data_IF_805336772063
#
_entry.id   IF_805336772063
#
_cell.length_a   1.000
_cell.length_b   1.000
_cell.length_c   1.000
_cell.angle_alpha   90.00
_cell.angle_beta   90.00
_cell.angle_gamma   90.00
#
_symmetry.space_group_name_H-M   'P 1'
#
loop_
_entity.id
_entity.type
_entity.pdbx_description
1 polymer ?
#
# COMPACT_ATOMS: atom_id res chain seq x y z
N UNK A 1 -8.10 -11.58 12.54
CA UNK A 1 -6.86 -10.96 12.19
C UNK A 1 -6.53 -9.23 11.95
N UNK A 2 -7.86 -9.02 11.10
CA UNK A 2 -8.18 -7.14 11.20
C UNK A 2 -7.50 -6.74 12.65
N UNK A 3 -7.62 -7.27 13.63
CA UNK A 3 -7.63 -6.67 14.97
C UNK A 3 -5.83 -6.68 15.76
N UNK A 4 -5.72 -8.13 15.09
CA UNK A 4 -4.09 -7.98 15.11
C UNK A 4 -3.42 -6.98 14.14
N UNK A 5 -3.28 -6.94 12.67
CA UNK A 5 -2.75 -6.18 12.15
C UNK A 5 -3.10 -4.72 12.19
N UNK A 6 -4.18 -4.22 12.72
CA UNK A 6 -4.90 -2.75 13.07
C UNK A 6 -3.79 -2.63 14.68
N UNK A 7 -3.97 -3.35 15.66
CA UNK A 7 -3.09 -3.25 16.70
C UNK A 7 -1.30 -3.28 16.62
N UNK A 8 -1.29 -3.82 15.79
CA UNK A 8 0.31 -4.16 15.15
C UNK A 8 0.56 -2.88 14.55
N UNK A 9 0.26 -1.94 13.28
CA UNK A 9 0.10 -0.64 12.47
C UNK A 9 -0.35 0.34 13.57
N UNK A 10 -1.05 0.19 14.40
CA UNK A 10 -1.60 1.55 14.93
C UNK A 10 -0.99 1.93 16.60
N UNK A 11 -0.38 0.50 17.04
CA UNK A 11 -0.01 0.48 18.41
C UNK A 11 1.04 0.17 18.61
N UNK A 12 1.85 -0.92 18.43
CA UNK A 12 2.81 -1.35 18.19
C UNK A 12 3.92 -1.27 17.44
N UNK A 13 4.15 -0.74 16.38
CA UNK A 13 4.49 0.03 15.56
C UNK A 13 5.00 1.55 15.92
N UNK A 14 6.30 1.92 16.16
CA UNK A 14 6.71 3.07 16.70
C UNK A 14 7.25 4.06 15.52
N UNK A 15 8.32 3.28 14.84
CA UNK A 15 9.32 3.39 13.66
C UNK A 15 9.81 2.45 12.90
N UNK A 16 10.40 2.59 11.49
CA UNK A 16 10.61 1.60 10.74
C UNK A 16 11.64 0.77 10.99
N UNK A 17 12.55 1.24 12.82
CA UNK A 17 14.03 -0.02 13.26
C UNK A 17 12.89 -1.31 14.06
N UNK A 18 11.72 -1.48 13.89
CA UNK A 18 10.95 -2.02 14.42
C UNK A 18 10.63 -3.01 14.15
N UNK A 19 10.89 -3.13 12.67
CA UNK A 19 10.90 -3.80 11.91
C UNK A 19 11.70 -5.34 11.25
N UNK A 20 11.89 -6.24 11.39
CA UNK A 20 12.38 -7.52 11.71
C UNK A 20 12.95 -8.12 10.37
N UNK A 21 12.61 -7.70 9.33
CA UNK A 21 12.47 -8.52 8.04
C UNK A 21 13.49 -7.09 6.98
N UNK A 22 14.12 -7.32 6.18
CA UNK A 22 14.30 -6.43 5.10
C UNK A 22 12.95 -6.56 4.02
N UNK A 23 11.54 -6.67 4.47
CA UNK A 23 10.60 -6.83 3.53
C UNK A 23 9.90 -5.03 3.58
N UNK A 24 10.23 -4.55 4.07
CA UNK A 24 10.71 -2.92 4.16
C UNK A 24 11.94 -2.30 4.17
N UNK A 25 12.11 -2.18 3.13
CA UNK A 25 13.56 -1.91 2.37
C UNK A 25 14.25 0.07 3.12
N UNK A 26 15.28 -0.23 3.37
CA UNK A 26 15.92 0.59 3.51
C UNK A 26 15.73 1.68 3.16
N UNK A 27 15.80 3.20 4.13
CA UNK A 27 15.55 4.45 3.18
C UNK A 27 16.69 5.04 2.50
N UNK A 28 17.62 3.82 1.50
CA UNK A 28 18.90 4.60 1.36
C UNK A 28 18.46 4.63 -0.27
N UNK A 29 17.45 3.86 -0.71
CA UNK A 29 17.02 3.57 -2.08
C UNK A 29 15.70 4.35 -2.83
N UNK A 30 15.56 5.89 -2.02
CA UNK A 30 14.66 6.64 -2.71
C UNK A 30 14.82 7.33 -3.96
N UNK A 31 14.40 7.05 -4.81
CA UNK A 31 14.75 7.58 -6.63
C UNK A 31 15.56 9.05 -6.20
N UNK A 32 15.91 9.72 -6.80
CA UNK A 32 16.22 11.09 -6.88
C UNK A 32 15.38 11.98 -7.51
N UNK A 33 14.63 12.04 -7.95
CA UNK A 33 13.68 12.71 -8.66
C UNK A 33 12.28 12.50 -7.67
N UNK A 34 12.42 11.86 -6.67
CA UNK A 34 11.02 11.18 -5.39
C UNK A 34 11.40 12.36 -4.33
N UNK A 35 12.98 12.27 -4.30
CA UNK A 35 13.36 13.25 -2.88
C UNK A 35 12.57 14.69 -2.91
N UNK A 36 12.49 15.56 -3.81
CA UNK A 36 11.87 16.93 -3.57
C UNK A 36 10.59 17.02 -3.43
N UNK A 37 9.65 15.48 -3.79
CA UNK A 37 8.34 15.65 -3.23
C UNK A 37 8.09 15.02 -2.31
N UNK A 38 9.03 14.55 -1.47
CA UNK A 38 9.14 13.65 -0.40
C UNK A 38 9.45 15.22 1.08
N UNK A 39 10.09 15.98 0.47
CA UNK A 39 11.25 17.13 1.11
C UNK A 39 9.76 17.88 1.16
N UNK A 40 8.71 18.33 0.93
CA UNK A 40 7.61 19.07 0.96
C UNK A 40 6.34 17.85 1.53
N UNK A 41 6.27 16.98 1.61
CA UNK A 41 5.47 16.25 3.13
C UNK A 41 6.12 16.70 4.11
N UNK A 42 4.89 16.84 5.05
CA UNK A 42 5.07 17.27 6.49
C UNK A 42 5.97 15.99 7.22
N UNK A 43 6.56 16.39 8.19
CA UNK A 43 7.55 15.58 8.61
C UNK A 43 7.52 14.16 9.90
N UNK A 44 5.88 14.54 10.39
CA UNK A 44 4.97 13.74 10.82
C UNK A 44 4.34 12.49 10.47
N UNK A 45 4.08 13.08 9.11
CA UNK A 45 3.28 12.05 8.19
C UNK A 45 4.68 11.36 7.59
N UNK A 46 5.45 11.80 7.32
CA UNK A 46 6.78 10.84 6.62
C UNK A 46 7.23 10.26 8.01
N UNK A 47 7.36 10.64 9.16
CA UNK A 47 8.12 9.58 10.52
C UNK A 47 6.96 8.59 10.72
N UNK A 48 5.86 8.36 10.16
CA UNK A 48 4.90 7.80 10.68
C UNK A 48 4.75 6.38 9.38
N UNK A 49 5.74 6.60 9.04
CA UNK A 49 5.20 5.45 7.37
C UNK A 49 6.03 4.11 7.44
N UNK A 50 5.81 3.41 7.11
CA UNK A 50 5.81 1.96 7.39
C UNK A 50 6.13 0.71 5.91
N UNK A 51 5.65 1.25 4.60
CA UNK A 51 5.96 0.73 3.61
C UNK A 51 7.14 0.47 2.94
N UNK A 52 7.41 -0.17 1.98
CA UNK A 52 8.43 -0.78 1.48
C UNK A 52 9.17 0.18 -0.02
N UNK A 53 8.55 1.34 0.12
CA UNK A 53 8.79 2.48 -1.25
C UNK A 53 7.77 3.56 -1.18
N UNK A 54 8.16 3.65 -2.70
CA UNK A 54 6.91 4.88 -3.33
C UNK A 54 6.59 3.99 -4.12
N UNK A 55 5.32 3.40 -4.38
CA UNK A 55 4.74 3.11 -5.39
C UNK A 55 4.03 4.63 -6.81
N UNK A 56 4.76 4.43 -7.33
CA UNK A 56 4.79 5.37 -8.34
C UNK A 56 4.43 5.34 -9.82
N UNK A 57 3.65 5.16 -10.44
CA UNK A 57 3.13 5.73 -11.96
C UNK A 57 3.46 6.49 -12.20
N UNK A 58 3.75 6.77 -13.78
CA UNK A 58 3.95 7.88 -14.37
C UNK A 58 2.88 8.30 -15.45
N UNK A 59 2.88 9.73 -15.79
CA UNK A 59 1.87 10.27 -16.33
C UNK A 59 0.71 10.06 -15.63
N UNK A 60 0.59 10.95 -13.89
CA UNK A 60 -0.20 11.14 -13.39
C UNK A 60 -1.25 12.04 -13.33
N UNK A 61 -0.92 13.13 -14.44
CA UNK A 61 -1.15 14.91 -14.16
C UNK A 61 -2.78 14.68 -14.32
N UNK A 62 -3.15 15.29 -13.83
CA UNK A 62 -5.08 15.00 -13.82
C UNK A 62 -5.83 14.02 -13.53
N UNK A 63 -5.02 13.16 -13.16
CA UNK A 63 -5.56 11.70 -12.46
C UNK A 63 -5.86 11.86 -11.46
N UNK A 64 -7.40 11.01 -11.49
CA UNK A 64 -7.94 10.33 -9.31
C UNK A 64 -7.08 9.43 -9.47
N UNK A 65 -6.70 9.18 -8.38
CA UNK A 65 -5.77 8.09 -7.59
C UNK A 65 -6.48 7.27 -6.15
N UNK A 66 -6.36 6.45 -6.09
CA UNK A 66 -7.05 5.70 -4.95
C UNK A 66 -5.85 4.87 -4.00
N UNK A 67 -5.42 5.43 -3.28
CA UNK A 67 -4.12 4.87 -2.64
C UNK A 67 -4.81 3.51 -0.93
N UNK A 68 -4.61 2.43 -1.69
CA UNK A 68 -5.21 1.75 -0.02
C UNK A 68 -3.89 1.20 0.96
N UNK A 69 -4.81 1.19 1.83
CA UNK A 69 -3.61 1.10 3.24
C UNK A 69 -2.68 2.79 2.88
N UNK A 70 -3.65 3.70 3.09
CA UNK A 70 -3.00 5.13 3.27
C UNK A 70 -1.92 5.60 4.12
N UNK A 71 -1.99 4.43 5.52
CA UNK A 71 -1.46 5.39 6.60
C UNK A 71 -1.55 6.37 7.07
N UNK A 72 -0.64 7.09 7.57
CA UNK A 72 -0.58 8.63 7.83
C UNK A 72 -0.29 9.42 6.65
N UNK A 73 -0.34 8.81 5.16
CA UNK A 73 -0.90 9.59 4.16
C UNK A 73 0.40 10.03 3.42
N UNK A 74 2.07 9.60 3.67
CA UNK A 74 2.51 9.66 2.67
C UNK A 74 2.61 9.36 1.61
N UNK A 75 2.04 8.59 1.13
CA UNK A 75 2.01 8.23 -0.66
C UNK A 75 1.27 8.81 -1.04
N UNK A 76 0.10 9.43 -0.48
CA UNK A 76 -1.01 9.82 -0.68
C UNK A 76 -0.79 11.98 -1.14
N UNK A 77 0.46 12.64 0.04
CA UNK A 77 0.65 13.72 -0.20
C UNK A 77 1.92 13.91 -1.59
N UNK A 78 2.49 12.58 -1.32
CA UNK A 78 3.62 12.95 -2.79
C UNK A 78 2.62 12.48 -3.75
N UNK A 79 1.61 11.51 -4.71
CA UNK A 79 0.94 11.91 -5.38
C UNK A 79 0.14 12.83 -5.46
N UNK A 80 -0.25 13.32 -4.68
CA UNK A 80 -1.09 14.48 -5.00
C UNK A 80 -0.46 15.71 -5.46
N UNK A 81 0.82 15.86 -5.54
CA UNK A 81 1.86 16.72 -6.16
C UNK A 81 2.34 16.51 -7.46
N UNK A 82 2.02 14.75 -8.01
CA UNK A 82 2.20 14.23 -9.24
C UNK A 82 0.87 14.74 -9.95
N UNK A 83 -0.13 14.40 -9.43
CA UNK A 83 -1.90 14.66 -10.26
C UNK A 83 -1.79 15.81 -10.50
N UNK A 84 -1.49 16.94 -9.48
CA UNK A 84 -1.39 18.52 -9.59
C UNK A 84 -2.79 18.82 -9.20
N UNK A 85 -3.39 20.36 -9.35
CA UNK A 85 -4.38 20.86 -9.58
C UNK A 85 -5.74 20.48 -9.69
N UNK A 86 -5.45 19.34 -10.98
CA UNK A 86 -6.82 19.42 -11.62
C UNK A 86 -6.98 18.05 -11.49
N UNK A 87 -6.26 17.15 -10.39
CA UNK A 87 -6.39 15.48 -10.46
C UNK A 87 -6.88 15.36 -8.94
N UNK A 88 -6.84 14.11 -8.14
CA UNK A 88 -7.09 13.94 -6.85
C UNK A 88 -6.49 13.18 -6.49
N UNK A 89 -6.34 13.03 -5.03
CA UNK A 89 -5.84 11.01 -4.39
C UNK A 89 -7.08 11.22 -3.33
N UNK A 90 -7.50 10.21 -2.94
CA UNK A 90 -7.98 9.92 -2.04
C UNK A 90 -7.00 8.63 -1.22
N UNK A 91 -6.96 8.81 0.13
CA UNK A 91 -6.60 7.54 0.90
C UNK A 91 -7.33 6.73 1.53
N UNK A 92 -7.52 5.10 1.28
CA UNK A 92 -7.98 4.05 2.28
C UNK A 92 -7.39 4.02 3.68
N UNK A 93 -7.67 3.80 4.82
CA UNK A 93 -6.91 2.67 5.92
C UNK A 93 -8.06 2.81 6.95
N UNK A 94 -7.75 1.54 7.62
CA UNK A 94 -8.77 1.40 8.52
C UNK A 94 -8.08 1.55 9.56
N UNK A 95 -7.09 2.50 10.28
CA UNK A 95 -6.68 2.75 11.49
C UNK A 95 -6.92 4.13 11.62
N UNK A 96 -7.89 4.53 12.21
CA UNK A 96 -8.20 5.82 12.99
C UNK A 96 -6.99 6.56 13.29
N UNK A 97 -6.16 6.07 13.99
CA UNK A 97 -4.62 6.90 14.24
C UNK A 97 -3.81 6.95 13.80
N UNK A 98 -3.15 6.47 12.30
CA UNK A 98 -3.22 7.20 11.04
C UNK A 98 -3.61 8.13 10.23
N UNK A 99 -4.89 8.13 10.13
CA UNK A 99 -6.05 8.80 9.20
C UNK A 99 -5.90 10.11 10.16
N UNK A 100 -5.81 10.03 11.05
CA UNK A 100 -6.01 11.20 12.47
C UNK A 100 -4.85 11.89 12.14
N UNK A 101 -3.33 11.66 11.81
CA UNK A 101 -2.56 11.88 11.23
C UNK A 101 -2.73 12.47 10.23
N UNK A 102 -3.06 11.80 9.13
CA UNK A 102 -3.27 12.22 7.54
C UNK A 102 -3.94 13.19 7.47
N UNK A 103 -5.08 13.61 7.89
CA UNK A 103 -6.12 14.63 8.44
C UNK A 103 -5.97 15.82 8.57
N UNK A 104 -5.00 16.17 10.03
CA UNK A 104 -4.35 17.05 10.68
C UNK A 104 -3.30 17.74 9.68
N UNK A 105 -2.19 17.20 9.10
CA UNK A 105 -1.57 17.61 8.37
C UNK A 105 -1.86 18.16 7.32
N UNK A 106 -3.16 17.62 6.32
CA UNK A 106 -4.01 17.99 5.10
C UNK A 106 -3.85 19.48 4.59
N UNK A 107 -4.31 20.67 5.61
CA UNK A 107 -4.07 22.25 5.71
C UNK A 107 -3.13 22.36 5.52
N UNK A 108 -2.08 22.12 5.53
CA UNK A 108 -0.28 22.25 5.67
C UNK A 108 0.09 22.01 4.63
N UNK A 109 -0.36 21.21 3.79
CA UNK A 109 -0.07 20.36 2.37
C UNK A 109 -0.68 20.84 1.33
N UNK A 110 -2.28 21.51 1.51
CA UNK A 110 -2.74 22.11 0.67
C UNK A 110 -2.11 23.95 0.60
N UNK A 111 -1.49 24.35 1.69
CA UNK A 111 -0.92 25.32 1.85
C UNK A 111 0.21 25.84 0.74
N UNK A 112 0.79 24.28 1.39
CA UNK A 112 2.66 23.85 1.02
C UNK A 112 2.47 23.81 -1.04
N UNK A 113 1.30 23.13 -1.00
CA UNK A 113 1.03 22.81 -2.46
C UNK A 113 0.76 23.99 -3.46
N UNK A 114 -0.71 24.72 -3.23
CA UNK A 114 -1.14 25.71 -3.13
C UNK A 114 -2.74 25.41 -4.00
N UNK A 115 -2.90 24.07 -3.47
CA UNK A 115 -4.16 23.47 -4.23
C UNK A 115 -4.86 22.62 -2.81
N UNK A 116 -5.65 22.23 -2.68
CA UNK A 116 -6.53 20.59 -2.05
C UNK A 116 -7.07 19.77 -2.88
N UNK A 117 -6.36 18.57 -2.66
CA UNK A 117 -6.78 17.61 -3.94
C UNK A 117 -6.62 16.47 -3.32
N UNK A 118 -6.42 16.21 -1.68
CA UNK A 118 -6.14 15.13 -0.77
C UNK A 118 -7.54 14.82 -0.45
N UNK A 119 -8.42 13.77 -0.15
CA UNK A 119 -9.61 12.86 0.69
C UNK A 119 -8.74 11.93 1.73
N UNK A 120 -9.34 11.79 2.87
CA UNK A 120 -8.97 10.31 3.33
C UNK A 120 -10.28 9.68 4.05
N UNK A 121 -10.38 8.44 3.91
CA UNK A 121 -11.65 7.40 4.01
C UNK A 121 -11.24 6.58 5.22
N UNK A 122 -11.90 6.51 6.31
CA UNK A 122 -11.66 5.12 7.35
C UNK A 122 -12.80 4.09 6.26
N UNK A 123 -11.74 2.81 6.17
CA UNK A 123 -12.57 1.55 5.97
C UNK A 123 -11.54 0.55 5.64
N UNK A 124 -12.02 -0.59 5.34
CA UNK A 124 -11.26 -1.53 4.67
C UNK A 124 -11.06 -2.11 3.48
N UNK A 125 -10.08 -2.49 2.67
CA UNK A 125 -9.47 -2.36 1.29
C UNK A 125 -9.80 -3.58 0.73
N UNK A 126 -10.59 -4.56 1.73
CA UNK A 126 -11.63 -5.58 1.31
C UNK A 126 -13.29 -5.99 0.92
N UNK A 127 -13.79 -3.98 1.64
CA UNK A 127 -14.72 -4.04 1.61
C UNK A 127 -15.00 -2.37 1.26
N UNK A 128 -14.11 -2.26 -0.26
CA UNK A 128 -14.25 -0.81 -0.80
C UNK A 128 -16.02 -0.84 -1.22
N UNK A 129 -16.48 -2.03 -1.78
CA UNK A 129 -18.06 -2.06 -1.50
C UNK A 129 -18.80 -1.15 -0.85
N UNK A 130 -18.75 -0.38 0.48
CA UNK A 130 -19.75 -0.16 1.32
C UNK A 130 -19.00 0.91 1.51
N UNK A 131 -17.56 2.20 0.43
CA UNK A 131 -17.38 3.22 0.55
C UNK A 131 -18.15 4.06 0.12
N UNK A 132 -18.34 5.64 0.06
CA UNK A 132 -18.74 6.32 -0.35
C UNK A 132 -17.59 6.64 -2.27
N UNK A 133 -17.21 5.76 -2.80
CA UNK A 133 -16.99 5.54 -4.00
C UNK A 133 -17.32 4.73 -5.20
N UNK A 134 -17.44 6.33 -6.45
CA UNK A 134 -17.85 5.54 -7.57
C UNK A 134 -17.24 4.03 -8.53
N UNK A 135 -18.32 3.28 -8.93
CA UNK A 135 -17.80 2.38 -9.95
C UNK A 135 -17.19 2.83 -11.24
N UNK A 136 -15.77 2.74 -11.71
CA UNK A 136 -15.24 3.06 -12.67
C UNK A 136 -14.74 4.31 -13.20
N UNK A 137 -14.39 5.09 -11.55
CA UNK A 137 -14.24 6.42 -11.52
C UNK A 137 -12.87 6.70 -11.16
N UNK A 138 -11.64 5.97 -10.81
CA UNK A 138 -10.15 6.02 -11.18
C UNK A 138 -9.62 5.60 -11.74
N UNK A 139 -8.64 6.53 -11.94
CA UNK A 139 -7.66 6.02 -13.21
C UNK A 139 -6.65 5.03 -13.35
N UNK A 140 -6.31 5.52 -11.96
CA UNK A 140 -5.49 4.44 -11.07
C UNK A 140 -5.39 4.44 -9.87
N UNK A 141 -5.16 2.97 -9.46
CA UNK A 141 -5.05 2.43 -7.86
C UNK A 141 -3.57 2.15 -7.78
N UNK A 142 -3.30 2.31 -6.62
CA UNK A 142 -1.88 2.25 -5.88
C UNK A 142 -2.79 1.29 -4.69
N UNK A 143 -1.03 0.86 -4.54
CA UNK A 143 -0.69 -0.14 -2.96
C UNK A 143 0.45 -0.59 -2.86
N UNK A 144 0.79 -0.48 -1.33
CA UNK A 144 2.33 -0.58 -1.14
C UNK A 144 2.06 -1.49 0.08
N UNK A 145 2.50 -3.32 0.03
CA UNK A 145 2.95 -3.78 1.03
C UNK A 145 1.31 -4.30 2.20
N UNK A 146 0.33 -3.84 1.73
CA UNK A 146 -1.01 -4.39 1.83
C UNK A 146 -2.11 -4.96 2.17
N UNK A 147 -1.75 -5.98 0.45
CA UNK A 147 -3.19 -6.54 -0.11
C UNK A 147 -2.68 -7.77 0.26
N UNK A 148 -1.39 -8.12 0.88
CA UNK A 148 -0.76 -9.66 1.79
C UNK A 148 -1.53 -9.17 3.00
N UNK A 149 -1.56 -8.55 3.77
CA UNK A 149 -2.36 -8.00 4.83
C UNK A 149 -3.43 -8.52 5.03
N UNK A 150 -4.48 -8.40 3.74
CA UNK A 150 -5.54 -8.78 3.49
C UNK A 150 -6.28 -10.13 3.69
N UNK A 151 -7.34 -10.24 4.56
CA UNK A 151 -7.82 -11.84 5.18
C UNK A 151 -8.70 -12.06 4.06
N UNK A 152 -9.16 -11.42 2.53
CA UNK A 152 -9.58 -11.98 1.57
C UNK A 152 -9.46 -10.80 0.70
N UNK A 153 -8.33 -11.68 -0.18
CA UNK A 153 -7.05 -10.77 -1.52
C UNK A 153 -8.53 -10.96 -2.69
N UNK A 154 -9.30 -12.10 -2.62
CA UNK A 154 -10.67 -11.71 -3.61
C UNK A 154 -11.61 -10.69 -3.65
N UNK A 155 -11.96 -10.04 -2.13
CA UNK A 155 -12.89 -8.88 -2.41
C UNK A 155 -11.75 -7.83 -2.68
N UNK A 156 -10.28 -7.85 -2.30
CA UNK A 156 -9.88 -6.55 -3.05
C UNK A 156 -9.57 -6.34 -4.47
N UNK A 157 -9.08 -7.50 -4.99
CA UNK A 157 -9.01 -7.54 -6.34
C UNK A 157 -10.50 -7.05 -7.18
N UNK A 158 -11.70 -7.38 -6.90
CA UNK A 158 -12.88 -7.52 -7.29
C UNK A 158 -12.91 -6.09 -6.99
N UNK A 159 -13.00 -5.18 -5.97
CA UNK A 159 -13.20 -4.01 -5.57
C UNK A 159 -12.34 -2.71 -6.03
N UNK A 160 -10.88 -3.34 -6.46
CA UNK A 160 -10.13 -2.47 -6.93
C UNK A 160 -10.66 -2.72 -8.65
N UNK A 161 -10.69 -3.55 -8.81
CA UNK A 161 -11.76 -3.41 -10.63
C UNK A 161 -12.56 -3.18 -10.92
N UNK A 162 -13.42 -3.17 -9.96
CA UNK A 162 -15.10 -2.42 -9.98
C UNK A 162 -15.05 -0.98 -10.32
N UNK A 163 -13.83 -0.12 -9.38
CA UNK A 163 -13.45 0.92 -9.35
C UNK A 163 -12.66 1.41 -9.72
N UNK A 164 -11.90 0.92 -11.20
CA UNK A 164 -11.03 1.61 -12.12
C UNK A 164 -11.96 1.63 -13.25
N UNK A 165 -11.69 2.76 -14.23
CA UNK A 165 -12.08 3.14 -15.31
C UNK A 165 -12.09 1.95 -16.17
N UNK A 166 -12.60 2.30 -17.41
CA UNK A 166 -11.78 1.26 -18.47
C UNK A 166 -10.69 1.94 -18.80
N UNK A 167 -9.60 0.93 -18.79
CA UNK A 167 -8.24 1.46 -19.41
C UNK A 167 -7.32 2.39 -18.41
N UNK A 168 -7.72 2.06 -16.82
CA UNK A 168 -7.46 2.43 -15.47
C UNK A 168 -6.15 1.03 -15.15
N UNK A 169 -5.50 1.79 -14.54
CA UNK A 169 -4.63 0.62 -13.63
C UNK A 169 -4.77 0.17 -12.41
N UNK A 170 -4.06 -0.80 -12.26
CA UNK A 170 -3.98 -0.80 -10.63
C UNK A 170 -2.32 -1.62 -10.58
N UNK A 171 -1.87 -0.59 -10.17
CA UNK A 171 0.26 -0.52 -9.95
C UNK A 171 -0.07 -0.61 -8.74
N UNK A 172 0.98 -1.67 -8.06
CA UNK A 172 1.17 -1.40 -7.02
C UNK A 172 2.28 -2.91 -6.55
N UNK A 173 3.34 -2.47 -5.18
CA UNK A 173 4.18 -3.78 -4.77
C UNK A 173 3.69 -3.84 -3.73
N UNK A 174 4.14 -5.56 -3.51
CA UNK A 174 4.02 -6.42 -2.93
C UNK A 174 4.53 -7.36 -2.22
N UNK A 175 4.76 -8.48 -1.35
CA UNK A 175 5.35 -9.77 -1.32
C UNK A 175 4.92 -10.69 -1.90
N UNK A 176 6.19 -11.60 -2.67
CA UNK A 176 5.57 -12.72 -3.36
C UNK A 176 6.61 -13.66 -3.34
N UNK A 177 5.96 -15.17 -2.91
CA UNK A 177 6.90 -16.42 -3.05
C UNK A 177 6.92 -17.20 -4.17
N UNK A 178 7.61 -17.30 -4.26
CA UNK A 178 8.32 -18.42 -5.37
C UNK A 178 7.83 -19.58 -5.51
N UNK A 179 6.99 -19.92 -4.43
CA UNK A 179 6.04 -21.52 -4.05
C UNK A 179 5.03 -20.99 -3.05
N UNK A 180 4.18 -21.75 -3.23
CA UNK A 180 3.21 -21.64 -1.41
C UNK A 180 3.90 -21.68 -0.33
N UNK A 181 3.10 -20.50 0.21
CA UNK A 181 3.86 -20.75 1.90
C UNK A 181 2.95 -21.92 2.84
N UNK A 182 3.84 -22.34 3.76
CA UNK A 182 3.22 -23.49 4.20
C UNK A 182 2.42 -22.98 5.64
N UNK A 183 1.47 -23.48 6.33
CA UNK A 183 0.72 -23.11 6.95
C UNK A 183 0.96 -22.96 8.28
N UNK A 184 2.58 -23.35 8.69
CA UNK A 184 3.68 -22.69 9.89
C UNK A 184 4.06 -21.51 9.48
N UNK A 185 4.04 -20.63 8.62
CA UNK A 185 4.52 -19.61 8.39
C UNK A 185 2.97 -18.27 7.78
N UNK A 186 1.90 -18.56 7.70
CA UNK A 186 0.73 -18.22 7.43
C UNK A 186 0.40 -17.81 8.62
N UNK A 187 0.10 -19.36 9.68
CA UNK A 187 -0.53 -18.67 10.73
C UNK A 187 0.10 -17.88 11.78
N UNK A 188 1.38 -18.07 11.33
CA UNK A 188 2.20 -17.24 12.40
C UNK A 188 1.88 -15.62 12.36
N UNK A 189 1.95 -14.92 13.62
CA UNK A 189 1.43 -13.36 13.46
C UNK A 189 2.57 -12.90 13.21
N UNK A 190 3.50 -12.86 13.89
CA UNK A 190 4.83 -11.89 13.77
C UNK A 190 5.13 -12.28 12.13
N UNK A 191 4.92 -13.16 11.50
CA UNK A 191 5.27 -13.75 10.08
C UNK A 191 4.02 -12.76 9.14
N UNK A 192 2.98 -12.82 9.67
CA UNK A 192 1.82 -12.26 8.72
C UNK A 192 1.95 -11.12 8.84
N UNK A 193 2.40 -9.91 10.30
CA UNK A 193 2.65 -8.82 10.11
C UNK A 193 3.88 -8.26 9.43
N UNK A 194 4.63 -8.85 9.10
CA UNK A 194 6.11 -8.59 8.32
C UNK A 194 5.48 -8.81 6.98
N UNK A 195 4.04 -9.17 6.27
CA UNK A 195 4.05 -9.52 4.91
C UNK A 195 4.11 -10.89 4.30
N UNK A 196 5.39 -11.33 5.19
CA UNK A 196 5.34 -12.58 5.02
C UNK A 196 4.39 -14.30 5.25
N UNK A 197 3.52 -14.08 6.05
CA UNK A 197 2.63 -15.50 5.96
C UNK A 197 1.63 -14.91 5.24
N UNK A 198 1.74 -13.82 4.74
CA UNK A 198 0.45 -13.56 3.67
C UNK A 198 0.88 -13.56 2.14
N UNK A 199 1.85 -13.84 1.99
CA UNK A 199 2.65 -13.74 0.61
C UNK A 199 1.79 -14.92 -0.28
N UNK A 200 1.56 -14.25 -1.61
CA UNK A 200 0.71 -15.48 -2.61
C UNK A 200 1.85 -15.53 -3.48
N UNK A 201 1.99 -17.38 -3.47
CA UNK A 201 2.56 -18.04 -4.32
C UNK A 201 2.31 -17.05 -6.03
N UNK A 202 3.76 -16.39 -6.50
CA UNK A 202 3.23 -15.50 -7.94
C UNK A 202 2.17 -15.93 -8.44
N UNK A 203 2.16 -17.91 -8.94
CA UNK A 203 1.49 -17.72 -10.49
C UNK A 203 -0.10 -18.02 -9.83
N UNK A 204 -0.26 -18.29 -8.54
CA UNK A 204 -1.79 -17.63 -7.56
C UNK A 204 -2.08 -16.86 -7.43
N UNK A 205 -0.88 -15.68 -7.25
CA UNK A 205 -1.85 -14.62 -7.88
C UNK A 205 -2.17 -14.18 -9.22
N UNK A 206 -1.00 -14.34 -10.25
CA UNK A 206 -1.84 -14.31 -11.61
C UNK A 206 -3.37 -15.12 -11.92
N UNK A 207 -3.72 -16.36 -11.25
CA UNK A 207 -4.83 -16.73 -11.64
C UNK A 207 -5.54 -15.87 -10.62
N UNK A 208 -5.59 -15.73 -9.47
CA UNK A 208 -6.49 -14.26 -8.63
C UNK A 208 -6.68 -13.50 -9.62
N UNK A 209 -6.07 -12.71 -10.20
CA UNK A 209 -6.07 -11.41 -10.97
C UNK A 209 -7.29 -11.75 -12.00
N UNK A 210 -6.09 -12.58 -12.85
CA UNK A 210 -7.14 -13.22 -14.24
C UNK A 210 -8.99 -13.37 -13.60
N UNK A 211 -9.22 -13.87 -12.54
CA UNK A 211 -10.88 -14.25 -11.99
C UNK A 211 -11.35 -13.22 -12.06
N UNK A 212 -10.68 -11.35 -11.90
CA UNK A 212 -11.25 -10.43 -11.67
C UNK A 212 -11.26 -9.70 -12.60
N UNK A 213 -10.69 -10.38 -13.52
CA UNK A 213 -10.84 -9.29 -15.13
C UNK A 213 -9.65 -8.74 -15.27
N UNK A 214 -8.66 -8.82 -14.36
CA UNK A 214 -7.20 -8.10 -14.85
C UNK A 214 -6.14 -9.34 -15.62
N UNK A 215 -6.63 -9.16 -17.16
CA UNK A 215 -6.29 -9.85 -18.32
C UNK A 215 -4.43 -10.32 -18.05
N UNK A 216 -3.40 -9.39 -17.85
CA UNK A 216 -2.22 -9.26 -18.13
C UNK A 216 -2.06 -8.41 -17.48
N UNK A 217 -1.45 -9.10 -16.42
CA UNK A 217 -0.35 -8.10 -15.06
C UNK A 217 0.82 -8.48 -15.60
N UNK A 218 1.36 -7.15 -15.15
CA UNK A 218 2.98 -7.01 -15.39
C UNK A 218 3.71 -6.37 -14.31
N UNK A 219 5.16 -7.34 -14.88
CA UNK A 219 6.29 -7.30 -13.59
C UNK A 219 6.85 -5.94 -13.93
N UNK A 220 6.99 -5.07 -13.36
CA UNK A 220 7.31 -3.78 -13.59
C UNK A 220 9.38 -3.51 -13.24
N UNK A 221 9.27 -4.19 -11.63
CA UNK A 221 10.26 -4.62 -10.98
C UNK A 221 10.46 -5.57 -10.30
N UNK A 222 11.14 -6.18 -9.62
CA UNK A 222 11.43 -7.25 -8.42
C UNK A 222 12.65 -7.39 -7.85
N UNK A 223 12.77 -7.51 -6.89
CA UNK A 223 14.33 -7.86 -6.04
C UNK A 223 13.73 -9.22 -4.46
N UNK A 224 15.15 -9.69 -4.81
CA UNK A 224 14.80 -11.03 -3.53
C UNK A 224 15.12 -9.70 -2.73
N UNK A 225 13.96 -10.95 -1.49
CA UNK A 225 13.63 -10.60 0.10
C UNK A 225 14.93 -11.26 0.67
N UNK A 226 15.89 -11.29 1.66
CA UNK A 226 16.15 -11.70 2.78
C UNK A 226 15.89 -11.89 3.86
N UNK A 227 15.86 -13.38 4.57
CA UNK A 227 15.19 -13.49 5.84
C UNK A 227 15.98 -13.49 6.04
N UNK A 228 16.86 -12.75 7.17
CA UNK A 228 17.84 -12.39 7.97
C UNK A 228 17.55 -12.72 9.65
N UNK A 229 16.19 -13.44 9.95
CA UNK A 229 16.31 -13.75 11.39
C UNK A 229 16.86 -14.89 11.39
N UNK A 230 17.83 -15.31 12.19
CA UNK A 230 18.19 -16.51 12.15
C UNK A 230 16.69 -17.65 13.05
N UNK A 231 15.83 -17.31 13.45
CA UNK A 231 14.99 -18.52 13.52
C UNK A 231 13.45 -18.15 12.70
N UNK A 232 13.26 -17.25 11.95
CA UNK A 232 12.55 -17.31 11.04
C UNK A 232 12.91 -17.95 9.59
N UNK A 233 14.10 -17.55 8.91
CA UNK A 233 14.53 -18.17 8.02
C UNK A 233 14.34 -19.70 7.80
N UNK A 234 15.11 -20.63 8.41
CA UNK A 234 14.66 -22.25 8.78
C UNK A 234 12.90 -22.62 8.35
N UNK A 235 12.26 -21.73 9.20
CA UNK A 235 10.01 -21.86 9.09
C UNK A 235 10.22 -21.87 7.30
N UNK A 236 10.81 -20.71 7.05
CA UNK A 236 10.16 -20.39 5.33
C UNK A 236 10.53 -21.38 3.94
N UNK A 237 11.75 -22.53 4.31
CA UNK A 237 12.25 -23.76 3.76
C UNK A 237 12.77 -23.09 2.79
N UNK A 238 13.61 -24.21 1.95
CA UNK A 238 14.96 -23.42 0.84
C UNK A 238 14.07 -24.05 -0.27
#
# INVERSE_FOLDING_TARGET
MHDIVQDYYGKQLHSTDDLKTTACCDASAVPAWLKPLLAKVHPEVLSRYYGCGLVCPQLLEGCRVLDLGSGSGRDVYALAQLVGNRGEVIGVDMTPEQLAVAEQHRAWHAEKYGYSNVHFLQGYIEKLGVLDLEPGSFDVIVSNCVVNLSPDKDAVLRGVYRLLKNGGEFYFSDVYADRRVPESVRDDPVLYGECLGGALYWNDFIRLAHRHGFADPRLVEDRPLEITDPKLAPRVGN
#
